data_IF_851215360295
#
_entry.id   IF_851215360295
#
_cell.length_a   1.000
_cell.length_b   1.000
_cell.length_c   1.000
_cell.angle_alpha   90.00
_cell.angle_beta   90.00
_cell.angle_gamma   90.00
#
_symmetry.space_group_name_H-M   'P 1'
#
loop_
_entity.id
_entity.type
_entity.pdbx_description
1 polymer ?
#
# COMPACT_ATOMS: atom_id res chain seq x y z
N UNK A 1 -1.30 5.25 18.53
CA UNK A 1 -0.03 4.10 18.38
C UNK A 1 -1.00 2.74 18.28
N UNK A 2 -0.44 2.49 16.80
CA UNK A 2 -0.35 0.66 16.86
C UNK A 2 0.27 -0.42 17.59
N UNK A 3 -0.53 -1.01 18.22
CA UNK A 3 -0.16 -2.52 18.75
C UNK A 3 0.83 -3.41 18.30
N UNK A 4 1.68 -4.01 18.40
CA UNK A 4 2.00 -5.25 17.83
C UNK A 4 0.99 -6.06 17.69
N UNK A 5 -0.40 -6.23 18.17
CA UNK A 5 -1.22 -6.97 18.66
C UNK A 5 -2.54 -6.95 17.46
N UNK A 6 -2.14 -5.73 17.15
CA UNK A 6 -3.07 -4.73 15.95
C UNK A 6 -2.40 -5.12 14.03
N UNK A 7 -1.49 -5.82 14.63
CA UNK A 7 -0.55 -5.91 13.06
C UNK A 7 -1.36 -7.40 12.33
N UNK A 8 -2.03 -8.39 13.52
CA UNK A 8 -2.64 -9.26 12.55
C UNK A 8 -3.63 -8.95 11.83
N UNK A 9 -4.81 -8.10 12.70
CA UNK A 9 -6.11 -7.68 12.03
C UNK A 9 -5.85 -6.35 11.33
N UNK A 10 -4.51 -5.74 10.99
CA UNK A 10 -4.14 -4.58 10.18
C UNK A 10 -4.48 -4.78 8.65
N UNK A 11 -5.23 -4.29 8.11
CA UNK A 11 -5.81 -3.92 6.72
C UNK A 11 -5.39 -2.81 5.65
N UNK A 12 -4.20 -3.19 4.80
CA UNK A 12 -4.02 -2.00 3.91
C UNK A 12 -5.21 -1.50 2.90
N UNK A 13 -6.21 -0.45 3.15
CA UNK A 13 -7.06 0.02 1.93
C UNK A 13 -6.98 0.89 1.37
N UNK A 14 -7.12 1.02 -0.01
CA UNK A 14 -7.54 2.11 -0.85
C UNK A 14 -9.03 3.00 -0.40
N UNK A 15 -8.88 4.32 -0.73
CA UNK A 15 -10.36 5.12 -0.53
C UNK A 15 -9.52 6.20 -1.66
N UNK A 16 -11.45 6.14 -2.60
CA UNK A 16 -11.37 7.82 -3.39
C UNK A 16 -12.58 8.28 -3.16
N UNK A 17 -12.99 9.79 -2.74
CA UNK A 17 -14.00 10.37 -2.57
C UNK A 17 -14.54 9.91 -0.90
N UNK A 18 -13.47 8.96 0.12
CA UNK A 18 -13.96 8.52 1.01
C UNK A 18 -14.59 7.50 1.37
N UNK A 19 -14.64 6.77 0.15
CA UNK A 19 -14.91 5.42 -0.65
C UNK A 19 -14.40 4.51 -0.77
N UNK A 20 -14.29 3.25 0.00
CA UNK A 20 -13.20 2.04 0.02
C UNK A 20 -13.33 1.75 -1.74
N UNK A 21 -12.27 1.32 -2.06
CA UNK A 21 -12.08 0.65 -3.55
C UNK A 21 -12.27 -0.76 -3.56
N UNK A 22 -12.62 -1.34 -4.67
CA UNK A 22 -12.66 -2.62 -4.47
C UNK A 22 -12.21 -3.02 -5.56
N UNK A 23 -11.65 -4.82 -5.72
CA UNK A 23 -10.58 -5.85 -7.23
C UNK A 23 -11.94 -4.45 -8.25
N UNK A 24 -12.86 -4.58 -8.66
CA UNK A 24 -13.75 -4.08 -9.86
C UNK A 24 -12.84 -2.99 -10.15
N UNK A 25 -12.95 -1.75 -8.92
CA UNK A 25 -12.22 -0.74 -9.54
C UNK A 25 -10.94 -0.83 -9.79
N UNK A 26 -9.49 -1.26 -9.27
CA UNK A 26 -8.76 -1.97 -10.19
C UNK A 26 -8.97 -2.78 -11.39
N UNK A 27 -9.63 -3.47 -11.93
CA UNK A 27 -9.62 -4.29 -12.92
C UNK A 27 -10.10 -3.19 -14.16
N UNK A 28 -10.83 -2.46 -13.74
CA UNK A 28 -10.86 -1.04 -14.73
C UNK A 28 -10.04 -0.52 -14.87
N UNK A 29 -9.20 0.34 -13.89
CA UNK A 29 -7.83 0.61 -14.34
C UNK A 29 -7.14 0.31 -14.79
N UNK A 30 -7.04 -1.02 -15.06
CA UNK A 30 -5.75 -2.14 -15.76
C UNK A 30 -6.27 -2.67 -16.63
N UNK A 31 -7.24 -2.54 -17.39
CA UNK A 31 -7.36 -2.73 -18.75
C UNK A 31 -7.94 -1.55 -19.67
N UNK A 32 -7.87 -0.07 -19.08
CA UNK A 32 -7.79 1.26 -19.56
C UNK A 32 -6.12 1.68 -19.43
N UNK A 33 -5.18 0.32 -19.10
CA UNK A 33 -3.66 1.41 -18.59
C UNK A 33 -3.27 0.61 -20.05
N UNK A 34 -2.36 1.13 -20.74
CA UNK A 34 -1.06 0.77 -21.27
C UNK A 34 0.29 0.84 -21.12
N UNK A 35 0.38 1.98 -20.04
CA UNK A 35 1.48 1.74 -19.41
C UNK A 35 2.13 0.35 -18.38
N UNK A 36 3.05 0.26 -19.10
CA UNK A 36 3.64 -1.37 -17.90
C UNK A 36 3.72 -1.26 -16.47
N UNK A 37 4.48 -0.22 -15.92
CA UNK A 37 5.00 -0.27 -14.76
C UNK A 37 3.28 0.07 -14.16
N UNK A 38 2.55 1.41 -14.68
CA UNK A 38 1.38 1.84 -13.93
C UNK A 38 0.79 0.43 -13.88
N UNK A 39 0.69 -0.71 -15.24
CA UNK A 39 0.14 -1.61 -15.13
C UNK A 39 0.21 -2.97 -13.40
N UNK A 40 1.25 -2.81 -13.91
CA UNK A 40 2.23 -3.73 -12.53
C UNK A 40 1.49 -2.89 -11.43
N UNK A 41 1.64 -1.67 -10.96
CA UNK A 41 1.22 -1.50 -9.74
C UNK A 41 0.07 -1.25 -9.29
N UNK A 42 -0.45 -0.75 -10.77
CA UNK A 42 -2.26 -1.31 -10.78
C UNK A 42 -2.29 -3.05 -9.98
N UNK A 43 -2.10 -3.41 -10.57
CA UNK A 43 -2.53 -5.22 -10.20
C UNK A 43 -1.69 -5.64 -8.96
N UNK A 44 -0.48 -4.85 -8.46
CA UNK A 44 -0.37 -5.00 -7.26
C UNK A 44 -1.68 -4.04 -5.78
N UNK A 45 -1.83 -3.36 -6.21
CA UNK A 45 -3.06 -2.80 -5.57
C UNK A 45 -4.42 -3.34 -5.52
N UNK A 46 -4.67 -4.56 -6.92
CA UNK A 46 -5.91 -5.27 -6.96
C UNK A 46 -5.87 -6.39 -5.90
N UNK A 47 -4.43 -6.93 -5.51
CA UNK A 47 -3.94 -8.07 -4.74
C UNK A 47 -3.85 -7.35 -3.64
N UNK A 48 -4.06 -6.07 -3.08
CA UNK A 48 -3.80 -5.71 -1.68
C UNK A 48 -5.41 -5.67 -1.13
N UNK A 49 -6.16 -5.11 -2.42
CA UNK A 49 -7.96 -5.52 -2.05
C UNK A 49 -8.36 -6.62 -1.61
N UNK A 50 -7.60 -8.04 -2.60
CA UNK A 50 -8.01 -9.36 -2.06
C UNK A 50 -7.44 -9.73 -0.69
N UNK A 51 -6.21 -9.20 -0.25
CA UNK A 51 -5.88 -9.49 0.99
C UNK A 51 -4.28 -10.80 0.72
N UNK A 52 -4.15 -11.01 -0.90
CA UNK A 52 -3.14 -11.62 -1.21
C UNK A 52 -1.85 -10.83 -1.36
N UNK A 53 -1.25 -10.14 0.06
CA UNK A 53 0.04 -9.34 0.27
C UNK A 53 1.29 -9.93 -0.28
N UNK A 54 1.19 -10.87 -0.62
CA UNK A 54 3.05 -11.72 -0.97
C UNK A 54 3.06 -11.86 -2.15
N UNK A 55 1.65 -11.71 -2.92
CA UNK A 55 1.27 -11.44 -4.55
C UNK A 55 1.40 -10.15 -4.97
N UNK A 56 0.70 -8.95 -4.38
CA UNK A 56 1.00 -8.19 -4.33
C UNK A 56 2.45 -7.45 -4.36
N UNK A 57 2.86 -8.04 -3.21
CA UNK A 57 4.22 -7.37 -2.87
C UNK A 57 4.76 -7.49 -4.29
N UNK A 58 5.09 -8.69 -4.84
CA UNK A 58 5.88 -9.46 -6.00
C UNK A 58 5.69 -8.35 -7.25
N UNK A 59 4.41 -7.34 -7.71
CA UNK A 59 3.83 -6.66 -8.61
C UNK A 59 4.60 -5.30 -7.91
N UNK A 60 4.98 -4.65 -6.73
CA UNK A 60 5.06 -3.82 -6.61
C UNK A 60 6.78 -3.75 -6.71
N UNK A 61 7.23 -4.85 -6.35
CA UNK A 61 8.82 -5.14 -6.60
C UNK A 61 9.09 -4.59 -7.95
N UNK A 62 8.48 -5.00 -9.35
CA UNK A 62 8.65 -4.83 -10.74
C UNK A 62 7.84 -3.72 -11.33
N UNK A 63 7.14 -3.07 -10.46
CA UNK A 63 6.77 -1.44 -11.01
C UNK A 63 7.33 -0.42 -10.36
N UNK A 64 8.17 -0.11 -11.72
CA UNK A 64 9.03 1.63 -11.53
C UNK A 64 8.26 2.41 -10.89
N UNK A 65 6.84 2.32 -10.47
CA UNK A 65 5.59 3.71 -10.05
C UNK A 65 6.52 4.29 -8.80
N UNK A 66 6.68 5.47 -8.63
CA UNK A 66 7.07 6.10 -7.63
C UNK A 66 6.49 5.79 -5.97
N UNK A 67 5.27 5.05 -5.99
CA UNK A 67 4.57 4.74 -5.14
C UNK A 67 4.78 3.57 -4.38
N UNK A 68 5.51 2.74 -5.65
CA UNK A 68 6.04 1.20 -5.26
C UNK A 68 6.57 1.13 -4.32
N UNK A 69 7.58 1.86 -3.92
CA UNK A 69 8.38 2.07 -2.21
C UNK A 69 7.65 1.98 -1.12
N UNK A 70 6.73 2.92 -0.82
CA UNK A 70 5.63 2.87 0.01
C UNK A 70 5.05 1.83 0.52
N UNK A 71 4.57 0.94 -0.88
CA UNK A 71 3.40 0.46 -0.88
C UNK A 71 4.23 -1.51 -0.46
N UNK A 72 5.97 -1.67 -0.67
CA UNK A 72 6.60 -2.35 -0.49
C UNK A 72 7.10 -2.04 1.41
N UNK A 73 6.79 -1.15 1.73
CA UNK A 73 7.26 -1.08 3.45
C UNK A 73 5.72 -1.19 3.99
N UNK A 74 4.65 -0.50 3.80
CA UNK A 74 3.45 -1.01 4.10
C UNK A 74 3.16 -2.54 4.30
N UNK A 75 3.28 -3.74 3.09
CA UNK A 75 3.54 -4.67 2.65
C UNK A 75 4.17 -5.52 3.51
N UNK A 76 5.34 -5.37 3.89
CA UNK A 76 6.40 -5.93 4.51
C UNK A 76 6.34 -5.77 6.15
N UNK A 77 5.56 -4.57 6.59
CA UNK A 77 5.05 -3.90 7.58
C UNK A 77 3.86 -5.08 8.31
N UNK A 78 3.42 -5.28 7.69
CA UNK A 78 1.97 -6.10 7.35
C UNK A 78 2.55 -7.51 7.25
N UNK A 79 3.24 -7.91 6.52
CA UNK A 79 3.74 -9.83 6.66
C UNK A 79 4.83 -9.76 7.83
N UNK A 80 5.24 -9.25 8.91
CA UNK A 80 5.94 -9.08 9.58
C UNK A 80 7.75 -9.79 8.64
N UNK A 81 7.62 -9.19 7.51
CA UNK A 81 9.22 -9.13 7.07
C UNK A 81 10.27 -7.54 6.89
N UNK A 82 10.65 -8.14 8.53
CA UNK A 82 11.57 -7.33 8.84
C UNK A 82 12.81 -6.56 7.87
N UNK A 83 13.39 -8.01 7.20
CA UNK A 83 15.00 -7.58 6.41
C UNK A 83 14.00 -6.92 4.75
N UNK A 84 12.66 -7.44 4.46
CA UNK A 84 12.51 -6.19 3.31
C UNK A 84 11.89 -5.18 3.61
N UNK A 85 11.42 -4.93 5.03
CA UNK A 85 11.16 -3.50 5.90
C UNK A 85 12.45 -2.48 6.19
N UNK A 86 13.63 -3.28 6.22
CA UNK A 86 15.07 -2.47 6.31
C UNK A 86 15.22 -1.92 4.82
N UNK A 87 15.40 -3.03 4.38
CA UNK A 87 15.40 -2.75 2.74
C UNK A 87 15.50 -1.27 2.13
N UNK A 88 13.73 -1.20 2.46
CA UNK A 88 13.06 -0.30 1.81
C UNK A 88 12.38 0.65 2.60
N UNK A 89 12.47 0.62 3.60
CA UNK A 89 11.89 1.89 4.59
C UNK A 89 13.09 2.95 4.28
N UNK A 90 12.75 4.46 4.54
CA UNK A 90 13.51 5.34 4.66
C UNK A 90 12.86 6.60 5.51
N UNK A 91 13.15 7.50 6.66
CA UNK A 91 12.82 8.17 7.52
C UNK A 91 11.86 9.66 6.48
N UNK A 92 12.06 9.80 5.38
CA UNK A 92 11.34 10.79 4.42
C UNK A 92 10.81 9.86 3.71
N UNK A 93 10.62 8.73 3.27
CA UNK A 93 9.38 8.38 2.15
C UNK A 93 7.93 8.71 2.67
N UNK A 94 7.75 9.04 1.28
CA UNK A 94 6.02 9.45 1.29
C UNK A 94 5.53 9.10 -0.22
N UNK A 95 4.50 8.80 -0.11
CA UNK A 95 3.76 8.71 -1.99
C UNK A 95 4.28 9.67 -2.42
N UNK A 96 4.67 9.36 -3.64
CA UNK A 96 4.98 10.19 -4.82
C UNK A 96 3.31 10.50 -5.48
N UNK A 97 3.51 10.47 -7.19
CA UNK A 97 2.29 10.95 -7.83
C UNK A 97 1.73 10.79 -8.28
N UNK A 98 1.74 8.68 -7.98
CA UNK A 98 0.92 7.92 -8.71
C UNK A 98 -0.12 8.30 -8.18
N UNK A 99 -0.48 7.95 -7.07
CA UNK A 99 -1.84 7.63 -6.35
C UNK A 99 -2.27 8.75 -6.58
N UNK A 100 -1.65 10.24 -6.32
CA UNK A 100 -2.53 11.92 -6.33
C UNK A 100 -2.81 12.05 -7.34
N UNK A 101 -2.00 11.45 -8.77
CA UNK A 101 -2.80 11.63 -9.81
C UNK A 101 -4.17 10.75 -10.15
N UNK A 102 -4.15 9.71 -9.76
CA UNK A 102 -5.48 8.71 -9.45
C UNK A 102 -6.81 9.15 -8.53
N UNK A 103 -5.96 10.19 -7.38
CA UNK A 103 -6.83 10.78 -6.76
C UNK A 103 -7.36 9.02 -5.51
N UNK A 104 -6.55 8.54 -5.59
CA UNK A 104 -6.66 7.34 -4.29
C UNK A 104 -5.19 7.63 -2.87
N UNK A 105 -6.44 7.32 -2.07
CA UNK A 105 -5.75 7.67 -0.68
C UNK A 105 -5.32 6.53 -0.11
N UNK A 106 -4.65 6.20 0.90
CA UNK A 106 -3.99 4.99 1.43
C UNK A 106 -4.31 4.58 2.91
N UNK A 107 -4.82 4.15 3.25
CA UNK A 107 -5.30 3.63 4.86
C UNK A 107 -4.79 2.65 5.27
N UNK A 108 -3.90 2.32 6.79
CA UNK A 108 -3.84 1.17 7.92
C UNK A 108 -5.28 1.36 8.50
N UNK A 109 -5.90 0.21 8.48
CA UNK A 109 -7.44 0.02 9.26
C UNK A 109 -6.89 -1.40 10.19
N UNK A 110 -7.34 -1.17 11.33
CA UNK A 110 -7.45 -2.17 12.61
C UNK A 110 -8.65 -1.95 13.62
N UNK A 111 -9.36 -2.84 13.63
CA UNK A 111 -10.86 -3.03 13.89
C UNK A 111 -11.83 -1.81 13.58
N UNK A 112 -12.26 -0.77 14.82
CA UNK A 112 -12.89 0.89 14.55
C UNK A 112 -11.74 1.98 14.16
N UNK A 113 -10.33 1.64 14.12
CA UNK A 113 -9.78 2.39 13.74
C UNK A 113 -9.15 2.66 12.54
N UNK A 114 -9.02 3.91 11.95
CA UNK A 114 -8.75 4.04 10.69
C UNK A 114 -7.63 5.13 10.77
N UNK A 115 -5.95 4.95 9.86
CA UNK A 115 -4.82 5.87 10.15
C UNK A 115 -4.65 6.09 8.49
N UNK A 116 -4.63 7.44 8.17
CA UNK A 116 -4.22 7.74 6.84
C UNK A 116 -2.42 7.32 6.76
N UNK A 117 -2.43 6.78 5.52
CA UNK A 117 -0.87 6.87 5.56
C UNK A 117 -0.42 8.25 4.78
N UNK A 118 0.19 8.50 5.86
CA UNK A 118 1.61 9.72 5.55
C UNK A 118 2.51 9.29 6.17
N UNK A 119 3.97 10.71 6.29
CA UNK A 119 5.33 10.46 6.10
C UNK A 119 5.62 10.04 8.33
N UNK A 120 3.61 10.49 8.82
CA UNK A 120 4.37 10.61 10.35
C UNK A 120 3.93 9.12 10.31
N UNK A 121 2.59 8.75 10.23
CA UNK A 121 2.57 7.21 9.95
C UNK A 121 3.50 6.59 10.05
N UNK A 122 4.46 6.69 8.30
CA UNK A 122 5.61 5.84 7.86
C UNK A 122 6.56 5.53 9.12
N UNK A 123 6.28 6.65 9.54
CA UNK A 123 7.94 7.16 10.72
C UNK A 123 7.72 6.19 11.95
N UNK A 124 6.61 6.18 12.56
CA UNK A 124 5.75 5.53 13.14
C UNK A 124 6.31 3.88 13.24
N UNK A 125 6.21 3.46 12.04
CA UNK A 125 6.00 1.74 11.75
C UNK A 125 7.19 1.45 12.29
N UNK A 126 8.68 2.24 12.15
CA UNK A 126 9.90 1.87 12.07
C UNK A 126 10.48 1.61 13.81
N UNK A 127 9.05 2.28 14.68
CA UNK A 127 9.44 1.99 16.25
C UNK A 127 8.87 1.14 16.98
N UNK A 128 8.29 0.16 15.94
CA UNK A 128 7.22 -0.92 17.00
C UNK A 128 7.94 -2.40 16.82
#
# INVERSE_FOLDING_TARGET
MLEIKDLRRLKIVFKKDGKILDRAFFDRLIENTEDKDLKNFLIGCRHTVERHYTEALKWFLISDCDDSRVMIVLLSYKLGDDFLFDEYYEEDLVFGETLKKLDIEVYLQTGEKEYRVDKDLIRELNRI
#
